data_IF_682876480961
#
_entry.id   IF_682876480961
#
_cell.length_a   1.000
_cell.length_b   1.000
_cell.length_c   1.000
_cell.angle_alpha   90.00
_cell.angle_beta   90.00
_cell.angle_gamma   90.00
#
_symmetry.space_group_name_H-M   'P 1'
#
loop_
_entity.id
_entity.type
_entity.pdbx_description
1 polymer ?
#
# COMPACT_ATOMS: atom_id res chain seq x y z
N UNK A 1 5.64 -20.08 0.46
CA UNK A 1 6.22 -19.04 2.25
C UNK A 1 4.86 -18.71 2.54
N UNK A 2 4.47 -19.43 4.04
CA UNK A 2 3.75 -18.75 4.77
C UNK A 2 3.56 -17.70 5.51
N UNK A 3 2.88 -16.84 5.49
CA UNK A 3 2.64 -15.81 5.75
C UNK A 3 2.84 -16.08 7.55
N UNK A 4 3.19 -15.29 8.58
CA UNK A 4 3.12 -15.53 9.95
C UNK A 4 2.81 -13.87 10.32
N UNK A 5 1.82 -13.95 10.57
CA UNK A 5 1.54 -12.43 11.53
C UNK A 5 2.23 -12.10 12.76
N UNK A 6 3.59 -11.41 12.43
CA UNK A 6 4.27 -11.18 13.64
C UNK A 6 3.83 -9.47 14.52
N UNK A 7 3.19 -9.46 15.31
CA UNK A 7 3.13 -8.49 15.77
C UNK A 7 4.19 -7.77 17.03
N UNK A 8 4.83 -6.27 16.26
CA UNK A 8 5.36 -5.67 17.44
C UNK A 8 4.84 -5.34 18.64
N UNK A 9 5.69 -5.58 18.96
CA UNK A 9 5.32 -5.79 20.80
C UNK A 9 5.87 -4.01 21.13
N UNK A 10 5.44 -3.20 21.28
CA UNK A 10 5.71 -1.81 21.43
C UNK A 10 4.79 -1.06 22.80
N UNK A 11 5.22 -0.91 23.82
CA UNK A 11 4.13 0.30 24.51
C UNK A 11 4.34 1.55 24.11
N UNK A 12 2.73 1.57 23.82
CA UNK A 12 2.78 3.01 23.08
C UNK A 12 2.37 4.01 24.68
N UNK A 13 2.98 5.11 24.38
CA UNK A 13 3.62 5.94 25.37
C UNK A 13 2.10 6.96 25.57
N UNK A 14 1.32 7.43 26.41
CA UNK A 14 0.68 8.54 26.79
C UNK A 14 0.98 9.83 26.24
N UNK A 15 0.57 10.22 25.41
CA UNK A 15 1.21 11.64 25.01
C UNK A 15 0.64 13.06 26.45
N UNK A 16 1.74 13.63 25.98
CA UNK A 16 2.05 14.35 27.38
C UNK A 16 1.40 15.60 27.04
N UNK A 17 1.09 15.88 28.30
CA UNK A 17 -0.25 17.18 28.40
C UNK A 17 0.23 18.82 28.00
N UNK A 18 -0.52 18.81 26.54
CA UNK A 18 0.31 19.63 25.62
C UNK A 18 0.24 19.20 24.03
N UNK A 19 0.10 17.73 24.19
CA UNK A 19 0.71 17.91 22.82
C UNK A 19 -0.68 16.98 22.53
N UNK A 20 -1.66 17.06 22.66
CA UNK A 20 -3.18 16.20 22.23
C UNK A 20 -3.70 16.58 21.24
N UNK A 21 -3.72 15.98 20.48
CA UNK A 21 -4.86 15.60 19.45
C UNK A 21 -6.16 15.19 19.91
N UNK A 22 -6.78 15.89 19.35
CA UNK A 22 -8.21 15.57 19.53
C UNK A 22 -9.23 14.21 19.04
N UNK A 23 -9.50 13.20 19.41
CA UNK A 23 -10.37 12.52 18.74
C UNK A 23 -11.48 12.67 18.17
N UNK A 24 -11.40 12.29 16.35
CA UNK A 24 -13.17 12.37 16.22
C UNK A 24 -13.80 12.09 16.54
N UNK A 25 -15.13 12.41 16.70
CA UNK A 25 -16.14 12.54 16.88
C UNK A 25 -17.02 12.02 15.99
N UNK A 26 -17.39 11.00 15.66
CA UNK A 26 -18.48 10.23 14.66
C UNK A 26 -20.42 10.54 15.08
N UNK A 27 -20.61 11.36 14.39
CA UNK A 27 -22.29 11.12 14.34
C UNK A 27 -22.78 10.44 14.25
N UNK A 28 -24.37 10.53 14.66
CA UNK A 28 -25.59 9.36 13.98
C UNK A 28 -25.63 10.06 12.79
N UNK A 29 -26.39 9.03 12.23
CA UNK A 29 -25.92 8.65 10.24
C UNK A 29 -25.20 7.55 9.84
N UNK A 30 -24.64 8.16 8.53
CA UNK A 30 -24.19 7.22 7.63
C UNK A 30 -22.80 7.85 7.66
N UNK A 31 -21.78 6.35 7.29
CA UNK A 31 -20.52 7.24 7.11
C UNK A 31 -20.21 8.27 5.92
N UNK A 32 -21.12 8.25 5.22
CA UNK A 32 -20.73 8.55 3.54
C UNK A 32 -21.54 10.53 4.14
N UNK A 33 -22.16 10.48 4.80
CA UNK A 33 -22.80 11.80 4.74
C UNK A 33 -21.58 12.63 6.00
N UNK A 34 -20.75 12.24 6.63
CA UNK A 34 -19.56 12.74 7.47
C UNK A 34 -18.58 12.95 6.76
N UNK A 35 -18.34 12.95 5.05
CA UNK A 35 -17.32 12.98 4.76
C UNK A 35 -16.47 13.87 4.71
N UNK A 36 -17.27 15.18 4.26
CA UNK A 36 -16.40 16.89 5.10
C UNK A 36 -15.64 16.93 6.78
N UNK A 37 -16.49 16.07 7.08
CA UNK A 37 -16.04 16.59 8.39
C UNK A 37 -14.91 15.65 8.78
N UNK A 38 -14.75 14.39 8.32
CA UNK A 38 -13.32 13.28 8.36
C UNK A 38 -12.12 13.84 7.74
N UNK A 39 -12.78 14.87 6.43
CA UNK A 39 -11.59 15.24 5.65
C UNK A 39 -11.13 16.14 6.47
N UNK A 40 -11.82 17.07 6.49
CA UNK A 40 -11.49 18.62 7.31
C UNK A 40 -10.71 18.03 8.74
N UNK A 41 -10.97 16.79 9.08
CA UNK A 41 -10.25 16.86 10.33
C UNK A 41 -9.16 16.76 10.70
N UNK A 42 -8.76 15.26 9.03
CA UNK A 42 -7.99 15.07 8.68
C UNK A 42 -6.47 16.15 8.08
N UNK A 43 -6.99 16.68 7.56
CA UNK A 43 -6.38 18.35 6.46
C UNK A 43 -6.00 19.05 7.80
N UNK A 44 -6.47 19.12 8.90
CA UNK A 44 -6.39 20.13 10.13
C UNK A 44 -5.27 19.42 10.46
N UNK A 45 -5.11 18.18 11.26
CA UNK A 45 -4.34 17.24 11.68
C UNK A 45 -2.98 17.13 10.94
N UNK A 46 -3.18 17.05 9.37
CA UNK A 46 -2.19 16.96 8.64
C UNK A 46 -1.27 18.22 8.33
N UNK A 47 -1.77 19.37 8.55
CA UNK A 47 -1.33 20.69 7.95
C UNK A 47 -0.32 20.86 7.74
N UNK A 48 0.02 20.90 9.04
CA UNK A 48 2.03 20.64 8.60
C UNK A 48 2.71 20.09 7.60
N UNK A 49 2.58 18.64 7.91
CA UNK A 49 3.43 17.88 7.50
C UNK A 49 2.61 17.96 5.40
N UNK A 50 1.61 18.10 5.14
CA UNK A 50 1.30 18.78 3.62
C UNK A 50 2.18 20.15 3.31
N UNK A 51 2.14 20.89 3.82
CA UNK A 51 3.14 22.00 3.96
C UNK A 51 4.45 21.65 3.39
N UNK A 52 4.84 21.02 5.17
CA UNK A 52 6.55 20.47 4.77
C UNK A 52 6.93 19.38 3.32
N UNK A 53 6.07 18.29 3.18
CA UNK A 53 6.53 17.47 2.63
C UNK A 53 5.96 18.27 1.21
N UNK A 54 4.78 19.21 0.59
CA UNK A 54 4.40 19.42 -0.75
C UNK A 54 3.84 18.20 -1.42
N UNK A 55 2.79 17.95 -0.01
CA UNK A 55 1.80 16.62 -0.71
C UNK A 55 0.30 17.08 -0.24
N UNK A 56 -0.66 16.50 -0.69
CA UNK A 56 -2.28 16.63 -0.67
C UNK A 56 -2.99 15.80 -0.01
N UNK A 57 -3.92 15.65 0.55
CA UNK A 57 -4.97 15.13 0.75
C UNK A 57 -6.12 15.19 -0.23
N UNK A 58 -6.43 14.05 -0.74
CA UNK A 58 -7.68 14.10 -1.73
C UNK A 58 -8.54 13.07 -1.21
N UNK A 59 -10.08 13.52 -1.03
CA UNK A 59 -11.11 12.93 -1.23
C UNK A 59 -10.77 11.60 -2.48
N UNK A 60 -11.13 10.60 -2.30
CA UNK A 60 -10.74 9.68 -3.14
C UNK A 60 -12.33 8.79 -3.72
N UNK A 61 -13.11 9.14 -2.91
CA UNK A 61 -14.67 8.52 -2.61
C UNK A 61 -15.30 8.57 -4.38
N UNK A 62 -15.19 9.98 -5.08
CA UNK A 62 -15.48 10.39 -6.30
C UNK A 62 -14.68 9.65 -7.33
N UNK A 63 -13.73 9.07 -7.05
CA UNK A 63 -13.28 7.98 -8.26
C UNK A 63 -13.56 7.10 -8.26
N UNK A 64 -14.99 6.53 -9.05
CA UNK A 64 -15.53 5.16 -8.92
C UNK A 64 -14.32 4.45 -10.17
N UNK A 65 -13.95 3.43 -9.48
CA UNK A 65 -12.20 2.77 -9.61
C UNK A 65 -11.26 3.00 -9.64
N UNK A 66 -10.93 4.19 -8.80
CA UNK A 66 -9.56 4.72 -8.77
C UNK A 66 -8.10 3.86 -8.53
N UNK A 67 -8.53 2.55 -7.42
CA UNK A 67 -7.64 1.61 -7.41
C UNK A 67 -8.27 0.30 -8.09
N UNK A 68 -9.05 0.32 -9.46
CA UNK A 68 -9.09 -0.63 -9.93
C UNK A 68 -7.43 -0.88 -10.82
N UNK A 69 -7.25 -2.13 -10.93
CA UNK A 69 -6.08 -2.70 -12.02
C UNK A 69 -6.12 -4.21 -12.06
N UNK A 70 -5.93 -4.07 -13.75
CA UNK A 70 -5.61 -5.39 -13.83
C UNK A 70 -3.86 -5.97 -14.10
N UNK A 71 -3.38 -6.49 -14.06
CA UNK A 71 -1.90 -7.14 -13.37
C UNK A 71 -1.57 -8.45 -13.73
N UNK A 72 -1.02 -9.05 -14.63
CA UNK A 72 -0.88 -9.83 -15.02
C UNK A 72 -0.39 -11.23 -14.26
N UNK A 73 0.48 -10.56 -12.77
CA UNK A 73 1.13 -10.98 -12.11
C UNK A 73 0.28 -11.67 -10.76
N UNK A 74 -1.03 -10.54 -10.44
CA UNK A 74 -2.19 -10.76 -9.86
C UNK A 74 -3.44 -11.98 -9.72
N UNK A 75 -3.82 -13.05 -9.03
CA UNK A 75 -4.49 -14.14 -9.04
C UNK A 75 -5.53 -13.74 -9.68
N UNK A 76 -6.20 -12.15 -9.61
CA UNK A 76 -7.18 -11.80 -10.45
C UNK A 76 -7.31 -10.31 -10.22
N UNK A 77 -8.07 -9.71 -10.85
CA UNK A 77 -8.52 -8.26 -11.15
C UNK A 77 -8.77 -7.50 -10.07
N UNK A 78 -8.85 -6.57 -9.37
CA UNK A 78 -8.86 -5.90 -8.64
C UNK A 78 -9.75 -4.44 -9.04
N UNK A 79 -11.48 -4.64 -8.90
CA UNK A 79 -12.30 -4.13 -9.55
C UNK A 79 -12.86 -3.57 -8.73
N UNK A 80 -13.42 -2.27 -9.22
CA UNK A 80 -14.64 -1.52 -8.21
C UNK A 80 -13.15 -0.83 -7.05
N UNK A 81 -12.21 -0.84 -6.99
CA UNK A 81 -11.39 -0.59 -5.83
C UNK A 81 -11.81 1.07 -5.36
N UNK A 82 -12.08 0.98 -4.50
CA UNK A 82 -11.88 2.59 -3.77
C UNK A 82 -11.61 2.54 -2.58
N UNK A 83 -11.29 3.90 -2.00
CA UNK A 83 -10.95 4.05 -1.01
C UNK A 83 -11.26 5.53 -0.33
N UNK A 84 -11.75 5.90 0.96
CA UNK A 84 -12.08 6.95 1.56
C UNK A 84 -11.15 8.15 0.90
N UNK A 85 -9.75 8.06 1.19
CA UNK A 85 -8.72 9.74 1.04
C UNK A 85 -7.29 8.96 0.35
N UNK A 86 -6.83 9.66 0.04
CA UNK A 86 -5.16 9.05 -0.70
C UNK A 86 -4.35 10.56 -0.12
N UNK A 87 -2.91 10.03 0.41
CA UNK A 87 -2.09 11.23 0.42
C UNK A 87 -1.11 11.24 -0.84
N UNK A 88 -1.31 12.59 -1.76
CA UNK A 88 -0.42 12.35 -2.49
C UNK A 88 0.78 13.42 -2.77
N UNK A 89 1.92 13.44 -3.42
CA UNK A 89 2.86 13.97 -3.67
C UNK A 89 2.27 15.10 -4.89
N UNK A 90 2.24 16.72 -4.95
CA UNK A 90 1.29 17.81 -5.42
C UNK A 90 2.09 17.80 -6.77
N UNK A 91 3.23 17.11 -7.11
CA UNK A 91 3.70 17.06 -8.41
C UNK A 91 2.91 15.92 -9.15
N UNK A 92 2.16 14.93 -8.79
CA UNK A 92 1.56 14.15 -9.57
C UNK A 92 0.23 14.17 -10.15
N UNK A 93 -0.41 15.37 -8.99
CA UNK A 93 -1.51 15.81 -9.59
C UNK A 93 -1.33 16.52 -10.76
N UNK A 94 -0.16 17.85 -10.85
CA UNK A 94 -0.10 18.27 -11.55
C UNK A 94 -0.01 17.78 -13.14
N UNK A 95 0.39 16.53 -13.11
CA UNK A 95 0.57 15.29 -14.69
C UNK A 95 -0.57 14.68 -14.39
N UNK A 96 -1.58 14.96 -13.65
CA UNK A 96 -2.89 14.60 -13.90
C UNK A 96 -2.96 12.73 -13.68
N UNK A 97 -1.98 12.29 -13.09
CA UNK A 97 -2.04 11.28 -12.35
C UNK A 97 -1.54 10.99 -10.60
N UNK A 98 -2.58 11.23 -9.84
CA UNK A 98 -2.52 11.62 -8.58
C UNK A 98 -2.14 9.96 -7.91
N UNK A 99 -1.99 9.02 -8.46
CA UNK A 99 -1.56 7.63 -7.91
C UNK A 99 0.09 7.29 -8.19
N UNK A 100 0.10 8.15 -9.50
CA UNK A 100 1.72 7.97 -9.29
C UNK A 100 2.75 8.28 -8.57
N UNK A 101 2.34 9.39 -7.74
CA UNK A 101 2.69 9.83 -6.35
C UNK A 101 2.19 9.69 -5.07
N UNK A 102 1.51 8.36 -5.10
CA UNK A 102 0.74 8.28 -3.53
C UNK A 102 1.68 7.46 -2.83
N UNK A 103 1.35 8.44 -1.43
CA UNK A 103 2.12 8.52 -0.36
C UNK A 103 1.50 7.35 1.10
N UNK A 104 0.39 7.37 0.85
CA UNK A 104 -0.95 6.60 1.23
C UNK A 104 -2.10 6.16 1.16
N UNK A 105 -2.83 5.09 1.35
CA UNK A 105 -4.24 5.08 1.39
C UNK A 105 -5.08 4.72 2.77
N UNK A 106 -6.17 5.52 2.41
CA UNK A 106 -6.90 6.11 3.86
C UNK A 106 -8.54 5.47 3.68
N UNK A 107 -8.79 4.24 4.73
CA UNK A 107 -9.96 3.78 4.31
C UNK A 107 -10.36 4.15 6.04
N UNK A 108 -11.69 4.47 5.88
CA UNK A 108 -12.49 4.88 7.19
C UNK A 108 -13.66 4.01 7.45
N UNK A 109 -13.66 4.12 8.63
CA UNK A 109 -15.07 3.40 9.27
C UNK A 109 -15.45 3.70 10.49
N UNK A 110 -16.71 4.01 10.67
CA UNK A 110 -17.16 4.16 11.72
C UNK A 110 -16.85 3.70 13.07
N UNK A 111 -16.64 1.79 12.49
CA UNK A 111 -16.17 0.80 13.38
C UNK A 111 -15.49 0.22 12.87
N UNK A 112 -14.22 -0.64 13.01
CA UNK A 112 -13.16 -1.26 12.57
C UNK A 112 -13.47 -2.84 13.12
N UNK A 113 -13.66 -3.60 11.91
CA UNK A 113 -14.08 -5.13 11.98
C UNK A 113 -12.99 -6.07 11.10
N UNK A 114 -13.04 -7.32 11.86
CA UNK A 114 -11.48 -8.12 10.88
C UNK A 114 -12.21 -8.39 9.63
N UNK A 115 -13.56 -8.31 8.97
CA UNK A 115 -13.82 -8.04 7.74
C UNK A 115 -12.96 -6.92 6.75
N UNK A 116 -12.82 -5.82 7.23
CA UNK A 116 -12.51 -4.58 6.49
C UNK A 116 -10.86 -4.59 6.43
N UNK A 117 -10.46 -5.51 7.34
CA UNK A 117 -8.56 -5.90 6.53
C UNK A 117 -8.49 -6.14 5.45
N UNK A 118 -9.00 -7.29 5.15
CA UNK A 118 -8.36 -7.31 3.30
C UNK A 118 -8.99 -6.35 2.68
N UNK A 119 -10.03 -5.81 2.81
CA UNK A 119 -10.48 -4.63 1.79
C UNK A 119 -9.11 -3.36 1.74
N UNK A 120 -8.43 -3.42 3.08
CA UNK A 120 -7.69 -2.02 3.13
C UNK A 120 -6.44 -2.71 2.68
N UNK A 121 -6.43 -3.55 2.45
CA UNK A 121 -4.69 -4.23 2.32
C UNK A 121 -4.95 -4.60 0.77
N UNK A 122 -5.92 -4.63 0.21
CA UNK A 122 -6.24 -4.76 -1.36
C UNK A 122 -5.96 -3.00 -1.76
N UNK A 123 -6.53 -2.59 -1.23
CA UNK A 123 -6.46 -1.09 -1.44
C UNK A 123 -4.65 -0.62 -1.91
N UNK A 124 -4.31 -0.76 -0.81
CA UNK A 124 -2.56 -0.64 -0.45
C UNK A 124 -2.21 -1.69 -1.75
N UNK A 125 -2.37 -2.84 -2.56
CA UNK A 125 -1.71 -3.62 -3.31
C UNK A 125 -2.28 -2.41 -4.43
N UNK A 126 -2.95 -2.60 -4.72
CA UNK A 126 -3.42 -1.39 -5.86
C UNK A 126 -2.90 -0.41 -6.25
N UNK A 127 -2.58 0.56 -4.68
CA UNK A 127 -1.82 1.63 -4.88
C UNK A 127 -0.49 1.50 -4.90
N UNK A 128 0.54 0.66 -4.60
CA UNK A 128 1.45 0.14 -4.80
C UNK A 128 1.87 -0.06 -6.24
N UNK A 129 1.11 -0.84 -7.05
CA UNK A 129 1.41 -0.98 -8.09
C UNK A 129 0.96 -0.04 -9.41
N UNK A 130 0.18 0.74 -8.87
CA UNK A 130 0.22 2.30 -9.79
C UNK A 130 0.83 3.28 -9.39
N UNK A 131 1.47 3.19 -8.09
CA UNK A 131 2.70 3.85 -8.38
C UNK A 131 3.87 4.03 -8.52
N UNK A 132 4.89 4.92 -8.75
CA UNK A 132 5.97 4.79 -9.71
C UNK A 132 6.80 4.43 -8.69
N UNK A 133 7.92 3.89 -9.05
CA UNK A 133 9.12 2.99 -8.51
C UNK A 133 9.97 3.24 -7.42
N UNK A 134 10.06 4.73 -7.21
CA UNK A 134 10.67 5.40 -6.14
C UNK A 134 9.12 5.69 -4.90
N UNK A 135 8.39 5.57 -5.50
CA UNK A 135 6.94 5.92 -4.17
C UNK A 135 6.37 4.61 -3.70
N UNK A 136 6.55 4.08 -2.22
CA UNK A 136 6.25 3.20 -1.35
C UNK A 136 5.28 3.32 -0.59
N UNK A 137 3.86 3.34 -0.85
CA UNK A 137 2.64 3.69 -0.31
C UNK A 137 2.77 3.00 1.10
N UNK A 138 1.99 3.42 2.50
CA UNK A 138 1.04 2.75 2.98
C UNK A 138 -0.56 3.10 3.48
N UNK A 139 -0.69 1.68 4.04
CA UNK A 139 -2.27 1.82 4.29
C UNK A 139 -2.88 2.08 5.71
N UNK A 140 -3.86 2.61 5.66
CA UNK A 140 -4.35 3.26 6.90
C UNK A 140 -5.79 2.67 6.86
N UNK A 141 -6.72 1.29 7.85
CA UNK A 141 -7.01 1.43 8.34
C UNK A 141 -7.87 1.37 9.75
N UNK A 142 -8.62 2.64 10.02
CA UNK A 142 -9.23 3.68 11.16
C UNK A 142 -10.47 4.52 11.41
N UNK A 143 -11.37 4.32 12.33
CA UNK A 143 -11.97 4.95 12.95
C UNK A 143 -11.31 6.09 13.40
N UNK A 144 -10.53 6.90 13.26
CA UNK A 144 -9.90 8.21 13.98
C UNK A 144 -10.16 8.24 15.25
N UNK A 145 -10.77 7.65 15.88
CA UNK A 145 -10.65 7.83 17.11
C UNK A 145 -9.75 6.98 18.37
N UNK A 146 -9.48 5.33 18.32
CA UNK A 146 -8.38 4.89 19.39
C UNK A 146 -8.12 3.38 18.56
N UNK A 147 -8.31 3.44 17.23
CA UNK A 147 -7.78 2.31 16.48
C UNK A 147 -7.75 2.54 14.38
N UNK A 148 -6.21 2.79 15.23
CA UNK A 148 -5.09 3.24 13.76
C UNK A 148 -4.23 2.06 13.55
N UNK A 149 -4.75 1.01 12.47
CA UNK A 149 -4.19 0.36 11.94
C UNK A 149 -3.40 0.63 10.21
N UNK A 150 -2.02 0.00 10.48
CA UNK A 150 -1.21 0.82 9.63
C UNK A 150 -0.34 -0.88 9.19
N UNK A 151 -0.80 -0.88 7.76
CA UNK A 151 -0.57 -1.52 7.07
C UNK A 151 1.25 -1.62 6.18
N UNK A 152 2.47 -1.99 6.72
CA UNK A 152 3.45 -2.21 5.52
C UNK A 152 4.02 -3.50 5.77
N UNK A 153 4.73 -3.86 4.42
CA UNK A 153 4.96 -5.84 4.18
C UNK A 153 6.22 -6.40 4.06
N UNK A 154 6.60 -6.88 5.63
CA UNK A 154 7.22 -8.24 5.38
C UNK A 154 6.78 -8.84 6.87
N UNK A 155 6.09 -7.95 7.08
CA UNK A 155 5.21 -8.80 8.39
C UNK A 155 3.74 -7.98 8.59
N UNK A 156 2.85 -8.54 8.16
CA UNK A 156 1.63 -7.91 9.10
C UNK A 156 1.47 -7.48 10.42
N UNK A 157 2.23 -6.71 9.88
CA UNK A 157 2.61 -5.50 11.59
C UNK A 157 1.36 -4.72 11.59
N UNK A 158 0.24 -5.09 12.04
CA UNK A 158 -0.90 -3.81 12.43
C UNK A 158 0.05 -3.52 13.51
N UNK A 159 0.44 -2.41 13.15
CA UNK A 159 0.75 -1.34 14.42
C UNK A 159 -1.00 -0.60 14.67
N UNK A 160 -0.95 -1.37 16.15
CA UNK A 160 -2.24 -0.75 16.46
C UNK A 160 -2.20 0.21 17.19
N UNK A 161 -2.03 1.95 17.12
CA UNK A 161 -1.78 3.03 18.01
C UNK A 161 -3.42 3.18 18.23
N UNK A 162 -3.54 3.62 19.67
CA UNK A 162 -4.51 3.88 20.26
C UNK A 162 -4.70 5.17 20.49
N UNK A 163 -3.52 6.39 20.36
CA UNK A 163 -3.63 7.83 20.93
C UNK A 163 -3.64 8.29 19.43
N UNK A 164 -4.57 9.23 19.01
CA UNK A 164 -4.66 9.73 18.24
C UNK A 164 -3.22 10.60 17.46
N UNK A 165 -2.82 11.31 18.33
CA UNK A 165 -1.21 11.92 18.52
C UNK A 165 -0.05 11.44 17.89
N UNK A 166 0.14 10.27 18.43
CA UNK A 166 1.57 9.17 18.08
C UNK A 166 0.18 8.55 16.97
N UNK A 167 -0.79 8.24 16.12
CA UNK A 167 -1.02 7.83 14.64
C UNK A 167 -0.26 9.13 13.89
N UNK A 168 -0.71 9.66 14.37
CA UNK A 168 -0.35 11.41 13.25
C UNK A 168 0.98 11.44 13.46
N UNK A 169 1.98 11.18 14.34
CA UNK A 169 3.57 11.28 14.53
C UNK A 169 4.20 9.95 13.32
N UNK A 170 3.19 9.03 13.77
CA UNK A 170 3.21 7.70 13.05
C UNK A 170 3.09 8.08 11.24
N UNK A 171 2.33 8.42 11.00
CA UNK A 171 1.84 8.92 9.57
C UNK A 171 3.06 10.10 9.02
N UNK A 172 3.36 11.20 9.77
CA UNK A 172 4.60 11.85 9.44
C UNK A 172 5.91 11.54 9.07
N UNK A 173 6.28 10.60 9.88
CA UNK A 173 7.29 9.71 10.03
C UNK A 173 7.41 8.58 8.49
N UNK A 174 6.36 8.03 8.29
CA UNK A 174 6.06 6.78 7.36
C UNK A 174 6.06 7.81 5.99
N UNK A 175 5.76 9.09 5.96
CA UNK A 175 5.40 9.52 4.40
C UNK A 175 6.47 10.63 4.23
N UNK A 176 6.74 10.42 5.07
CA UNK A 176 8.29 12.09 4.96
C UNK A 176 9.61 11.21 4.19
N UNK A 177 9.63 10.61 3.68
CA UNK A 177 10.18 9.28 2.33
C UNK A 177 9.49 9.22 1.55
N UNK A 178 9.73 9.21 -0.01
CA UNK A 178 8.70 8.87 -0.70
C UNK A 178 8.72 6.65 -0.93
N UNK A 179 10.33 6.82 -0.75
CA UNK A 179 10.60 5.02 -1.41
C UNK A 179 10.66 3.95 0.17
N UNK A 180 10.78 3.23 -0.10
CA UNK A 180 11.25 2.26 0.68
C UNK A 180 12.85 2.00 1.61
N UNK A 181 13.75 3.10 0.81
CA UNK A 181 15.29 2.97 0.98
C UNK A 181 15.60 3.16 1.91
N UNK A 182 15.19 4.25 2.68
CA UNK A 182 15.42 4.96 4.49
C UNK A 182 14.66 3.90 5.23
N UNK A 183 14.84 3.59 6.36
CA UNK A 183 14.69 3.21 7.30
C UNK A 183 13.80 4.05 8.26
N UNK A 184 12.34 3.86 8.30
CA UNK A 184 11.02 4.51 9.16
C UNK A 184 11.60 4.39 10.35
N UNK A 185 11.48 5.58 11.48
CA UNK A 185 12.28 5.72 12.67
C UNK A 185 10.46 6.28 13.47
N UNK A 186 10.21 5.65 14.46
CA UNK A 186 9.07 6.06 15.12
C UNK A 186 9.38 6.18 16.78
N UNK A 187 9.12 7.27 17.68
CA UNK A 187 9.85 7.61 18.91
C UNK A 187 9.65 6.73 19.89
N UNK A 188 8.43 5.95 19.77
CA UNK A 188 7.95 5.09 20.12
C UNK A 188 8.03 3.51 19.80
N UNK A 189 8.52 3.63 18.70
CA UNK A 189 8.61 2.12 18.43
C UNK A 189 10.39 1.91 18.30
N UNK A 190 10.40 0.73 19.04
CA UNK A 190 11.81 0.63 19.04
C UNK A 190 12.77 -0.18 18.03
N UNK A 191 11.90 -0.76 16.96
CA UNK A 191 12.22 -1.46 15.65
C UNK A 191 12.09 -0.38 14.76
N UNK A 192 13.00 -0.29 13.95
CA UNK A 192 13.25 0.60 12.97
C UNK A 192 12.38 -0.71 11.82
N UNK A 193 11.45 0.05 11.28
CA UNK A 193 10.92 -0.23 10.40
C UNK A 193 11.44 0.41 8.93
N UNK A 194 10.70 -0.91 8.11
CA UNK A 194 11.12 -0.66 6.38
C UNK A 194 9.90 -0.64 5.72
N UNK A 195 9.79 0.23 4.92
CA UNK A 195 8.85 0.14 3.79
C UNK A 195 9.08 -0.39 2.62
N UNK A 196 8.43 -1.61 2.32
CA UNK A 196 8.59 -2.53 1.16
C UNK A 196 7.51 -2.23 0.05
N UNK A 197 7.92 -2.10 -1.00
CA UNK A 197 7.11 -2.08 -2.30
C UNK A 197 6.77 -3.86 -2.99
N UNK A 198 5.33 -3.75 -3.06
CA UNK A 198 4.83 -5.01 -3.68
C UNK A 198 5.19 -5.26 -4.63
N UNK A 199 5.65 -4.92 -5.78
CA UNK A 199 6.03 -5.12 -6.64
C UNK A 199 7.55 -5.76 -6.43
N UNK A 200 8.27 -5.90 -5.32
CA UNK A 200 9.72 -6.75 -5.08
C UNK A 200 8.96 -8.23 -4.47
N UNK A 201 7.77 -8.21 -4.79
CA UNK A 201 7.38 -10.08 -3.61
C UNK A 201 6.13 -10.37 -5.19
N UNK A 202 5.09 -9.50 -5.98
CA UNK A 202 4.89 -10.07 -6.76
C UNK A 202 6.05 -11.28 -7.91
N UNK A 203 5.46 -11.85 -8.41
CA UNK A 203 6.03 -13.09 -9.04
C UNK A 203 6.34 -12.06 -10.60
N UNK A 204 7.49 -11.98 -10.72
CA UNK A 204 7.94 -11.86 -12.11
C UNK A 204 6.88 -11.90 -13.51
N UNK A 205 6.10 -11.41 -13.94
CA UNK A 205 5.10 -12.20 -15.48
C UNK A 205 6.11 -13.15 -16.03
N UNK A 206 5.56 -14.54 -16.06
CA UNK A 206 6.53 -15.16 -16.95
C UNK A 206 6.79 -14.45 -18.41
N UNK A 207 7.78 -14.37 -18.99
CA UNK A 207 7.77 -13.94 -20.16
C UNK A 207 7.42 -15.06 -21.36
N UNK A 208 6.80 -13.90 -22.38
CA UNK A 208 6.38 -15.00 -23.26
C UNK A 208 6.81 -16.58 -23.59
N UNK A 209 8.29 -16.22 -23.65
CA UNK A 209 9.29 -17.59 -23.88
C UNK A 209 9.00 -18.66 -22.80
N UNK A 210 8.83 -17.94 -21.34
CA UNK A 210 8.64 -18.67 -20.07
C UNK A 210 7.62 -19.94 -20.24
N UNK A 211 6.49 -18.92 -20.89
CA UNK A 211 5.14 -19.08 -20.88
C UNK A 211 5.29 -20.69 -21.82
N UNK A 212 5.52 -20.18 -22.95
CA UNK A 212 5.64 -21.16 -24.04
C UNK A 212 6.58 -22.08 -23.61
N UNK A 213 7.72 -22.19 -22.89
CA UNK A 213 7.91 -23.47 -22.34
C UNK A 213 7.74 -23.93 -21.66
N UNK A 214 6.92 -23.47 -20.63
CA UNK A 214 5.87 -24.18 -19.74
C UNK A 214 5.05 -25.39 -20.53
N UNK A 215 4.51 -25.00 -21.61
CA UNK A 215 3.73 -25.61 -22.34
C UNK A 215 4.20 -26.50 -23.31
N UNK A 216 5.56 -26.31 -23.45
CA UNK A 216 5.78 -27.38 -23.90
C UNK A 216 6.85 -28.72 -22.92
N UNK A 217 6.85 -28.34 -21.85
CA UNK A 217 7.48 -29.22 -20.88
C UNK A 217 6.32 -29.83 -20.56
N UNK A 218 4.88 -29.45 -20.58
CA UNK A 218 3.70 -29.67 -20.48
C UNK A 218 3.23 -30.71 -21.19
N UNK A 219 3.73 -30.76 -22.46
CA UNK A 219 3.62 -31.55 -23.51
C UNK A 219 4.74 -32.91 -24.02
N UNK A 220 5.69 -32.94 -23.09
CA UNK A 220 6.84 -33.77 -23.39
C UNK A 220 6.90 -34.95 -23.83
N UNK A 221 5.68 -35.69 -23.32
CA UNK A 221 5.07 -36.88 -23.56
C UNK A 221 4.93 -37.32 -24.97
N UNK A 222 4.18 -35.93 -25.26
CA UNK A 222 3.53 -36.02 -26.93
C UNK A 222 4.54 -35.63 -27.76
N UNK A 223 5.66 -34.50 -27.36
CA UNK A 223 6.62 -33.95 -28.55
C UNK A 223 7.66 -34.86 -28.87
N UNK A 224 8.71 -34.54 -29.90
CA UNK A 224 9.01 -35.36 -30.62
C UNK A 224 10.58 -34.45 -29.48
N UNK A 225 11.62 -35.57 -28.89
CA UNK A 225 12.60 -35.38 -28.75
C UNK A 225 13.44 -34.23 -28.84
N UNK A 226 13.96 -34.08 -29.89
CA UNK A 226 14.96 -33.12 -30.87
C UNK A 226 13.90 -31.94 -30.87
N UNK A 227 12.85 -31.89 -31.47
CA UNK A 227 12.02 -30.22 -30.74
C UNK A 227 12.03 -29.92 -29.94
N UNK A 228 11.80 -30.71 -28.53
CA UNK A 228 11.78 -30.54 -27.56
C UNK A 228 12.88 -29.73 -26.95
N UNK A 229 14.27 -30.79 -27.44
CA UNK A 229 15.27 -29.97 -26.68
C UNK A 229 15.82 -28.97 -27.51
N UNK A 230 15.48 -28.46 -28.99
CA UNK A 230 15.81 -26.93 -29.51
C UNK A 230 14.88 -26.12 -29.04
N UNK A 231 13.52 -26.28 -28.39
CA UNK A 231 13.18 -25.19 -27.72
C UNK A 231 13.89 -24.68 -26.84
N UNK A 232 14.23 -25.51 -25.73
CA UNK A 232 14.90 -25.77 -24.40
C UNK A 232 16.22 -24.32 -24.93
N UNK A 233 16.74 -24.93 -26.27
CA UNK A 233 18.24 -24.23 -26.61
C UNK A 233 18.39 -22.74 -26.88
N UNK A 234 16.97 -22.92 -27.12
CA UNK A 234 16.37 -21.08 -27.89
C UNK A 234 15.86 -20.78 -25.87
N UNK A 235 14.93 -20.90 -25.69
CA UNK A 235 14.25 -20.58 -24.15
C UNK A 235 15.75 -20.14 -23.66
N UNK A 236 17.08 -20.96 -23.26
CA UNK A 236 18.32 -20.65 -22.88
C UNK A 236 18.96 -19.36 -23.11
N UNK A 237 18.92 -19.00 -24.66
CA UNK A 237 19.63 -18.10 -25.29
C UNK A 237 18.83 -16.84 -25.15
N UNK A 238 17.55 -16.89 -24.97
CA UNK A 238 16.97 -15.86 -24.70
C UNK A 238 16.69 -15.54 -23.21
N UNK A 239 17.09 -16.51 -22.07
CA UNK A 239 17.13 -16.04 -21.08
C UNK A 239 19.05 -15.12 -21.12
N UNK A 240 19.69 -15.62 -21.31
CA UNK A 240 21.13 -15.11 -21.31
C UNK A 240 20.80 -13.86 -21.94
N UNK A 241 20.45 -13.60 -22.92
CA UNK A 241 20.26 -12.31 -23.55
C UNK A 241 19.89 -11.30 -22.76
N UNK A 242 18.76 -11.54 -21.48
CA UNK A 242 17.95 -10.93 -20.89
C UNK A 242 18.99 -10.99 -19.30
N UNK A 243 19.84 -11.25 -19.11
CA UNK A 243 21.15 -11.08 -18.44
C UNK A 243 22.13 -9.66 -18.24
N UNK A 244 22.10 -9.43 -19.84
CA UNK A 244 22.75 -8.59 -20.34
C UNK A 244 22.40 -7.13 -20.57
N UNK A 245 20.94 -7.01 -20.63
CA UNK A 245 20.34 -5.91 -21.09
C UNK A 245 19.38 -5.18 -19.51
#
# INVERSE_FOLDING_TARGET
>A
MKLTERHVLYTEPTPSSGEYTLPYTWLDGAESDQRAQYMTYLETNLKDLLAEHTLSLLDATEGEKTLSISDPRLPFDITGGTTDAILVDNGSIQYFDPLAGVRMVIRLKKKVHEHHKPQAFVELVSASLKSEVECTPIGLLTYLTEDWRFNEKKVLTQNHISHPKNAFDFITAAVAEPGGSKRLSVSFIDEELTKLRIDDFLPKPPSFASEMMERYELMADVLEPEFLKERRVEYAQHLVKLMFT
#
